data_IF_978373748100
#
_entry.id   IF_978373748100
#
_cell.length_a   1.000
_cell.length_b   1.000
_cell.length_c   1.000
_cell.angle_alpha   90.00
_cell.angle_beta   90.00
_cell.angle_gamma   90.00
#
_symmetry.space_group_name_H-M   'P 1'
#
loop_
_entity.id
_entity.type
_entity.pdbx_description
1 polymer ?
#
# COMPACT_ATOMS: atom_id res chain seq x y z
N UNK A 1 -15.30 -49.54 0.24
CA UNK A 1 -13.85 -49.62 1.51
C UNK A 1 -14.45 -48.06 1.92
N UNK A 2 -15.07 -47.87 3.36
CA UNK A 2 -15.40 -46.48 3.76
C UNK A 2 -13.87 -46.06 4.60
N UNK A 3 -13.39 -44.97 4.21
CA UNK A 3 -12.47 -44.52 5.63
C UNK A 3 -13.08 -43.16 5.45
N UNK A 4 -13.46 -42.32 6.66
CA UNK A 4 -14.13 -40.92 7.19
C UNK A 4 -13.39 -40.05 7.09
N UNK A 5 -13.49 -38.83 6.53
CA UNK A 5 -13.35 -37.46 7.06
C UNK A 5 -13.51 -37.30 8.96
N UNK A 6 -12.09 -36.85 9.01
CA UNK A 6 -11.83 -36.10 10.59
C UNK A 6 -12.13 -34.44 10.28
N UNK A 7 -13.29 -34.36 10.97
CA UNK A 7 -13.64 -32.75 11.09
C UNK A 7 -12.90 -32.16 12.78
N UNK A 8 -12.36 -30.89 12.89
CA UNK A 8 -11.58 -30.60 14.12
C UNK A 8 -12.43 -29.66 14.54
N UNK A 9 -13.24 -30.17 15.80
CA UNK A 9 -13.92 -29.57 16.71
C UNK A 9 -13.34 -28.29 17.91
N UNK A 10 -12.92 -27.28 17.33
CA UNK A 10 -12.25 -26.03 18.42
C UNK A 10 -13.69 -25.64 19.52
N UNK A 11 -13.77 -26.57 20.51
CA UNK A 11 -14.44 -25.75 21.82
C UNK A 11 -13.71 -25.38 22.02
N UNK A 12 -14.99 -24.11 22.63
CA UNK A 12 -15.30 -23.20 23.02
C UNK A 12 -14.01 -22.87 24.72
N UNK A 13 -12.68 -21.85 25.10
CA UNK A 13 -12.33 -21.29 25.75
C UNK A 13 -13.38 -20.55 26.45
N UNK A 14 -13.51 -20.87 28.18
CA UNK A 14 -14.52 -20.57 29.36
C UNK A 14 -13.18 -19.56 29.63
N UNK A 15 -14.12 -18.43 29.77
CA UNK A 15 -13.20 -17.33 30.57
C UNK A 15 -13.47 -17.88 32.20
N UNK A 16 -11.96 -18.06 32.96
CA UNK A 16 -12.08 -17.76 34.16
C UNK A 16 -12.56 -16.75 35.00
N UNK A 17 -12.93 -16.38 36.31
CA UNK A 17 -13.36 -15.16 36.91
C UNK A 17 -12.40 -14.74 37.79
N UNK A 18 -11.84 -12.93 38.07
CA UNK A 18 -11.17 -12.48 38.62
C UNK A 18 -11.20 -13.18 40.26
N UNK A 19 -9.64 -13.51 40.89
CA UNK A 19 -9.99 -13.56 42.06
C UNK A 19 -9.40 -11.86 43.34
N UNK A 20 -10.21 -11.75 44.10
CA UNK A 20 -10.42 -10.61 45.23
C UNK A 20 -9.06 -10.67 45.56
N UNK A 21 -8.60 -9.51 46.19
CA UNK A 21 -7.48 -9.34 47.65
C UNK A 21 -7.57 -9.86 48.69
N UNK A 22 -6.48 -10.13 48.86
CA UNK A 22 -6.42 -11.06 50.63
C UNK A 22 -5.20 -9.67 51.16
N UNK A 23 -5.81 -9.31 52.63
CA UNK A 23 -5.54 -7.96 53.50
C UNK A 23 -3.92 -8.18 53.79
N UNK A 24 -3.65 -7.11 54.25
CA UNK A 24 -2.60 -6.52 54.86
C UNK A 24 -2.23 -6.61 56.15
N UNK A 25 -1.36 -7.44 57.34
CA UNK A 25 -1.83 -7.12 58.83
C UNK A 25 -1.50 -5.83 59.42
N UNK A 26 -2.09 -5.16 60.43
CA UNK A 26 -1.94 -4.78 60.86
C UNK A 26 -0.77 -4.12 61.90
N UNK A 27 0.01 -3.00 62.08
CA UNK A 27 0.84 -2.51 63.32
C UNK A 27 0.09 -1.33 63.41
N UNK A 28 0.01 -1.67 65.02
CA UNK A 28 0.06 -0.30 65.94
C UNK A 28 1.13 -0.19 66.52
N UNK A 29 1.11 1.39 66.25
CA UNK A 29 1.44 2.55 67.56
C UNK A 29 1.89 4.30 67.29
N UNK A 30 1.38 4.53 68.46
CA UNK A 30 0.81 6.02 68.65
C UNK A 30 2.64 6.79 68.44
N UNK A 31 2.33 7.97 67.96
CA UNK A 31 3.27 8.91 68.11
C UNK A 31 2.98 10.32 67.30
N UNK A 32 2.64 11.48 68.45
CA UNK A 32 1.52 12.68 68.06
C UNK A 32 2.80 13.39 67.23
N UNK A 33 2.22 14.62 65.93
CA UNK A 33 3.00 15.05 65.61
C UNK A 33 3.17 16.59 66.09
N UNK A 34 4.58 17.14 65.82
CA UNK A 34 4.56 18.45 66.05
C UNK A 34 3.99 19.35 64.30
N UNK A 35 3.29 20.17 63.88
CA UNK A 35 2.99 20.86 63.29
C UNK A 35 3.95 22.16 63.10
N UNK A 36 4.28 22.75 61.93
CA UNK A 36 3.57 23.92 61.67
C UNK A 36 2.71 23.99 60.45
N UNK A 37 1.81 24.80 60.62
CA UNK A 37 0.81 26.37 60.13
C UNK A 37 0.72 26.29 58.04
N UNK A 38 -0.30 25.73 57.73
CA UNK A 38 -1.20 26.09 57.16
C UNK A 38 -0.81 27.33 55.78
N UNK A 39 -1.31 27.12 54.69
CA UNK A 39 -3.12 27.46 54.34
C UNK A 39 -3.14 26.32 53.27
N UNK A 40 -4.45 25.22 53.80
CA UNK A 40 -5.39 25.32 52.55
C UNK A 40 -5.92 25.59 51.09
N UNK A 41 -6.31 24.47 50.49
CA UNK A 41 -6.39 24.42 49.62
C UNK A 41 -6.86 23.21 48.27
N UNK A 42 -6.54 22.18 48.54
CA UNK A 42 -6.98 21.16 47.52
C UNK A 42 -8.50 20.83 47.11
N UNK A 43 -9.10 21.57 45.81
CA UNK A 43 -10.33 21.02 45.32
C UNK A 43 -10.38 20.56 44.22
N UNK A 44 -10.32 19.17 44.54
CA UNK A 44 -10.18 18.14 43.09
C UNK A 44 -11.62 18.33 42.36
N UNK A 45 -11.09 19.38 41.29
CA UNK A 45 -12.11 20.06 40.76
C UNK A 45 -11.71 18.97 38.90
N UNK A 46 -12.16 17.98 38.91
CA UNK A 46 -12.25 16.93 37.19
C UNK A 46 -13.32 17.94 36.72
N UNK A 47 -12.64 18.92 35.75
CA UNK A 47 -13.58 19.40 34.44
C UNK A 47 -12.81 20.11 33.34
N UNK A 48 -11.92 19.70 32.59
CA UNK A 48 -11.26 21.26 31.65
C UNK A 48 -10.27 20.06 31.03
N UNK A 49 -11.04 20.43 29.39
CA UNK A 49 -10.38 19.34 28.36
C UNK A 49 -8.73 20.17 27.96
N UNK A 50 -7.95 19.08 28.13
CA UNK A 50 -6.67 19.13 27.84
C UNK A 50 -6.47 20.32 26.47
N UNK A 51 -6.20 21.31 26.73
CA UNK A 51 -5.40 21.88 25.76
C UNK A 51 -3.67 21.34 25.88
N UNK A 52 -3.79 20.71 24.66
CA UNK A 52 -2.50 20.33 24.25
C UNK A 52 -1.45 21.44 24.21
N UNK A 53 -0.41 21.75 24.65
CA UNK A 53 0.19 23.12 24.48
C UNK A 53 0.91 23.22 23.43
N UNK A 54 0.15 24.29 22.76
CA UNK A 54 0.46 25.11 21.10
C UNK A 54 1.82 25.19 21.09
N UNK A 55 2.79 25.08 22.06
CA UNK A 55 4.25 25.02 22.31
C UNK A 55 5.42 24.05 21.34
N UNK A 56 4.24 22.79 21.75
CA UNK A 56 5.01 21.41 20.81
C UNK A 56 4.81 21.76 19.24
N UNK A 57 4.21 22.77 18.92
CA UNK A 57 4.50 22.92 17.28
C UNK A 57 5.57 24.41 16.82
N UNK A 58 6.58 24.71 17.83
CA UNK A 58 7.62 25.56 17.32
C UNK A 58 8.57 25.01 17.96
N UNK A 59 9.40 23.75 17.95
CA UNK A 59 10.49 23.48 18.76
C UNK A 59 11.14 23.21 17.55
N UNK A 60 10.91 23.32 16.07
CA UNK A 60 11.98 22.94 15.00
C UNK A 60 12.75 24.76 15.11
N UNK A 61 12.36 25.25 15.20
CA UNK A 61 13.16 26.81 14.95
C UNK A 61 14.08 27.46 15.93
N UNK A 62 14.73 26.34 16.88
CA UNK A 62 15.75 27.09 17.57
C UNK A 62 16.82 25.76 17.41
N UNK A 63 16.90 25.55 16.08
CA UNK A 63 18.38 24.51 16.26
C UNK A 63 19.71 25.22 16.13
N UNK A 64 20.01 26.07 16.04
CA UNK A 64 21.84 26.51 15.79
C UNK A 64 22.20 25.45 14.37
N UNK A 65 22.43 26.64 12.75
CA UNK A 65 22.77 25.51 11.49
C UNK A 65 23.63 25.43 11.55
N UNK A 66 25.04 25.77 12.81
CA UNK A 66 26.40 25.70 12.26
C UNK A 66 26.29 23.91 13.08
N UNK A 67 25.43 23.26 13.35
CA UNK A 67 25.62 22.34 13.97
C UNK A 67 25.08 20.53 13.41
N UNK A 68 24.47 20.91 11.84
CA UNK A 68 24.21 20.34 10.90
C UNK A 68 24.77 20.14 9.80
N UNK A 69 26.12 20.20 10.19
CA UNK A 69 27.49 19.22 9.16
C UNK A 69 28.27 18.24 10.00
N UNK A 70 27.91 16.92 9.17
CA UNK A 70 28.39 15.63 9.17
C UNK A 70 27.94 14.59 10.53
N UNK A 71 27.42 13.58 10.18
CA UNK A 71 27.92 12.72 11.03
C UNK A 71 29.30 11.95 10.15
N UNK A 72 30.35 12.27 10.57
CA UNK A 72 32.03 12.73 10.38
C UNK A 72 32.14 11.78 9.41
N UNK A 73 32.05 10.51 9.15
CA UNK A 73 32.27 9.33 8.89
C UNK A 73 31.87 8.41 9.86
N UNK A 74 30.99 8.76 10.92
CA UNK A 74 30.48 7.93 12.18
C UNK A 74 29.73 6.67 11.74
N UNK A 75 29.16 6.64 11.17
CA UNK A 75 28.51 5.45 10.36
C UNK A 75 28.99 4.45 9.07
N UNK A 76 29.92 5.17 8.83
CA UNK A 76 31.23 4.31 7.54
C UNK A 76 30.51 4.06 6.52
N UNK A 77 29.65 3.06 6.21
CA UNK A 77 28.90 2.58 4.96
C UNK A 77 27.82 2.88 5.13
N UNK A 78 27.24 3.39 5.61
CA UNK A 78 25.85 3.90 6.46
C UNK A 78 25.44 5.36 5.80
N UNK A 79 26.61 5.98 5.47
CA UNK A 79 26.68 7.19 5.29
C UNK A 79 27.57 7.32 3.83
N UNK A 80 28.19 6.39 3.17
CA UNK A 80 28.80 5.90 2.10
C UNK A 80 28.10 6.27 0.58
N UNK A 81 28.74 6.30 -0.04
CA UNK A 81 28.01 6.69 -1.70
C UNK A 81 27.24 5.29 -1.82
N UNK A 82 28.06 4.17 -2.04
CA UNK A 82 27.08 3.10 -2.17
C UNK A 82 25.57 3.04 -1.61
N UNK A 83 25.61 3.11 -0.12
CA UNK A 83 24.32 3.34 0.36
C UNK A 83 23.35 4.70 0.03
N UNK A 84 23.92 5.45 -0.38
CA UNK A 84 22.90 6.78 -1.12
C UNK A 84 22.46 6.35 -2.19
N UNK A 85 23.29 5.60 -2.90
CA UNK A 85 22.77 5.10 -4.48
C UNK A 85 21.66 3.84 -4.40
N UNK A 86 21.73 3.58 -3.63
CA UNK A 86 20.64 2.09 -3.31
C UNK A 86 19.68 2.69 -3.55
N UNK A 87 18.65 3.21 -2.73
CA UNK A 87 17.73 4.05 -3.53
C UNK A 87 17.03 4.35 -4.64
N UNK A 88 17.94 5.19 -5.37
CA UNK A 88 17.75 5.73 -6.76
C UNK A 88 18.13 4.63 -7.70
N UNK A 89 18.74 3.34 -7.52
CA UNK A 89 18.77 2.37 -8.23
C UNK A 89 17.33 1.53 -7.85
N UNK A 90 17.24 1.37 -6.87
CA UNK A 90 15.38 0.79 -6.33
C UNK A 90 14.96 1.28 -7.27
N UNK A 91 14.67 2.95 -7.01
CA UNK A 91 13.55 3.66 -7.31
C UNK A 91 13.21 3.40 -9.54
N UNK A 92 14.41 2.87 -9.94
CA UNK A 92 14.70 3.05 -11.47
C UNK A 92 14.18 1.56 -11.22
N UNK A 93 14.18 0.74 -10.62
CA UNK A 93 14.06 -1.08 -10.98
C UNK A 93 12.64 -0.83 -10.44
N UNK A 94 11.35 -0.64 -9.37
CA UNK A 94 10.83 -0.45 -8.74
C UNK A 94 9.19 0.29 -10.00
N UNK A 95 9.95 1.46 -10.29
CA UNK A 95 9.28 2.43 -12.18
C UNK A 95 8.94 1.30 -13.06
N UNK A 96 9.88 0.30 -13.33
CA UNK A 96 9.62 -0.03 -14.36
C UNK A 96 8.92 -1.85 -13.68
N UNK A 97 8.95 -1.89 -12.82
CA UNK A 97 7.93 -3.32 -12.00
C UNK A 97 6.85 -2.62 -12.05
N UNK A 98 6.50 -1.24 -11.76
CA UNK A 98 5.07 -0.60 -11.63
C UNK A 98 4.57 -0.51 -13.27
N UNK A 99 5.37 -0.68 -14.41
CA UNK A 99 4.91 -0.59 -15.71
C UNK A 99 4.63 -2.05 -15.46
N UNK A 100 5.35 -2.64 -15.53
CA UNK A 100 5.16 -4.19 -15.83
C UNK A 100 3.84 -4.52 -15.00
N UNK A 101 3.47 -4.03 -13.76
CA UNK A 101 1.95 -5.03 -12.98
C UNK A 101 0.74 -3.96 -13.53
N UNK A 102 0.85 -2.80 -14.13
CA UNK A 102 0.44 -2.34 -15.27
C UNK A 102 -0.51 -2.67 -16.07
N UNK A 103 0.82 -3.59 -16.67
CA UNK A 103 0.26 -4.55 -17.93
C UNK A 103 -0.72 -5.42 -17.65
N UNK A 104 -0.08 -6.43 -16.16
CA UNK A 104 -0.28 -7.52 -15.82
C UNK A 104 -1.70 -7.38 -15.00
N UNK A 105 -2.83 -6.05 -14.87
CA UNK A 105 -3.50 -5.54 -14.52
C UNK A 105 -4.46 -5.13 -15.35
N UNK A 106 -4.19 -4.88 -16.75
CA UNK A 106 -4.62 -4.58 -18.15
C UNK A 106 -4.72 -5.66 -18.59
N UNK A 107 -4.07 -6.95 -18.41
CA UNK A 107 -4.17 -8.32 -18.86
C UNK A 107 -5.36 -8.81 -18.20
N UNK A 108 -5.36 -9.05 -17.31
CA UNK A 108 -6.79 -9.35 -16.08
C UNK A 108 -7.85 -8.48 -16.72
N UNK A 109 -7.89 -7.15 -17.01
CA UNK A 109 -9.01 -6.46 -17.17
C UNK A 109 -9.89 -7.00 -18.86
N UNK A 110 -8.84 -7.29 -19.67
CA UNK A 110 -8.94 -8.26 -20.98
C UNK A 110 -9.74 -9.41 -20.83
N UNK A 111 -9.66 -10.14 -19.57
CA UNK A 111 -10.29 -10.94 -19.63
C UNK A 111 -11.52 -11.15 -19.23
N UNK A 112 -11.97 -10.20 -18.68
CA UNK A 112 -13.17 -9.48 -18.49
C UNK A 112 -14.33 -8.88 -19.47
N UNK A 113 -13.36 -8.01 -20.08
CA UNK A 113 -13.95 -7.27 -20.87
C UNK A 113 -14.40 -7.77 -22.56
N UNK A 114 -13.24 -9.23 -22.93
CA UNK A 114 -13.80 -10.43 -23.91
C UNK A 114 -14.69 -10.99 -23.96
N UNK A 115 -15.09 -11.41 -22.46
CA UNK A 115 -16.36 -11.92 -22.40
C UNK A 115 -17.57 -11.27 -22.33
N UNK A 116 -17.34 -9.74 -21.81
CA UNK A 116 -18.63 -9.24 -22.06
C UNK A 116 -19.06 -9.13 -23.54
N UNK A 117 -18.23 -8.52 -24.40
CA UNK A 117 -17.31 -8.39 -25.86
C UNK A 117 -18.33 -10.38 -26.63
N UNK A 118 -18.05 -10.94 -25.97
CA UNK A 118 -18.66 -12.41 -26.96
C UNK A 118 -19.90 -12.29 -26.67
N UNK A 119 -20.41 -12.03 -24.76
CA UNK A 119 -21.67 -12.23 -24.74
C UNK A 119 -22.33 -11.23 -25.49
N UNK A 120 -22.45 -10.34 -26.16
CA UNK A 120 -22.87 -9.19 -26.49
C UNK A 120 -22.86 -9.57 -27.58
N UNK A 121 -21.94 -9.90 -28.60
CA UNK A 121 -22.27 -10.92 -30.41
C UNK A 121 -22.79 -12.18 -29.80
N UNK A 122 -22.88 -12.85 -28.97
CA UNK A 122 -23.47 -14.17 -29.15
C UNK A 122 -25.31 -13.61 -29.04
N UNK A 123 -25.99 -12.26 -28.56
CA UNK A 123 -26.61 -11.54 -28.50
C UNK A 123 -27.84 -11.56 -29.82
N UNK A 124 -26.61 -10.76 -30.93
CA UNK A 124 -27.07 -10.33 -32.19
C UNK A 124 -26.87 -11.89 -33.14
N UNK A 125 -26.66 -13.29 -33.23
CA UNK A 125 -26.63 -13.89 -33.58
C UNK A 125 -28.42 -14.25 -32.82
N UNK A 126 -28.96 -14.33 -34.00
CA UNK A 126 -30.37 -14.50 -33.84
C UNK A 126 -30.38 -15.84 -34.32
N UNK A 127 -31.07 -16.80 -33.36
CA UNK A 127 -31.51 -18.36 -33.41
C UNK A 127 -31.77 -18.68 -35.05
N UNK A 128 -31.30 -19.55 -35.99
CA UNK A 128 -31.62 -19.71 -37.45
C UNK A 128 -33.02 -20.09 -36.94
N UNK A 129 -33.94 -19.72 -37.23
CA UNK A 129 -35.21 -20.56 -38.07
C UNK A 129 -35.39 -21.70 -38.52
N UNK A 130 -35.64 -23.02 -38.17
CA UNK A 130 -35.50 -24.14 -38.60
C UNK A 130 -37.06 -24.38 -39.41
N UNK A 131 -37.20 -24.11 -41.16
CA UNK A 131 -38.15 -23.82 -41.41
C UNK A 131 -38.77 -25.98 -41.68
N UNK A 132 -40.14 -26.27 -41.67
CA UNK A 132 -40.08 -27.49 -41.37
C UNK A 132 -39.33 -28.48 -42.52
N UNK A 133 -38.35 -28.06 -43.22
CA UNK A 133 -38.11 -29.04 -44.57
C UNK A 133 -36.28 -28.93 -44.10
N UNK A 134 -36.04 -28.32 -42.84
CA UNK A 134 -34.55 -28.94 -42.40
C UNK A 134 -33.38 -28.13 -43.47
N UNK A 135 -33.67 -27.53 -44.43
CA UNK A 135 -32.73 -26.45 -45.27
C UNK A 135 -31.80 -25.19 -44.48
N UNK A 136 -30.88 -25.09 -43.89
CA UNK A 136 -30.31 -24.08 -43.72
C UNK A 136 -30.18 -23.11 -44.29
N UNK A 137 -31.61 -21.89 -44.62
CA UNK A 137 -31.73 -20.38 -45.07
C UNK A 137 -29.70 -19.91 -44.99
N UNK A 138 -28.76 -20.06 -45.71
CA UNK A 138 -27.79 -19.28 -45.29
C UNK A 138 -27.78 -17.77 -45.35
N UNK A 139 -27.62 -17.41 -43.90
CA UNK A 139 -27.45 -15.93 -43.38
C UNK A 139 -25.95 -15.65 -43.56
N UNK A 140 -25.93 -14.79 -44.88
CA UNK A 140 -24.26 -14.60 -45.14
C UNK A 140 -24.14 -13.17 -43.86
N UNK A 141 -24.69 -12.69 -42.84
CA UNK A 141 -24.57 -12.17 -41.54
C UNK A 141 -23.76 -12.93 -40.44
N UNK A 142 -24.03 -14.25 -40.41
CA UNK A 142 -23.90 -15.09 -39.57
C UNK A 142 -22.03 -15.41 -39.47
N UNK A 143 -21.76 -15.73 -40.62
CA UNK A 143 -20.09 -16.09 -40.98
C UNK A 143 -19.27 -14.44 -39.88
N UNK A 144 -19.53 -13.49 -39.89
CA UNK A 144 -18.07 -12.61 -39.90
C UNK A 144 -18.50 -12.35 -38.66
N UNK A 145 -19.29 -12.24 -37.74
CA UNK A 145 -20.21 -12.03 -36.16
C UNK A 145 -19.66 -13.58 -35.81
N UNK A 146 -19.39 -14.92 -36.24
CA UNK A 146 -19.44 -15.88 -35.63
C UNK A 146 -18.00 -16.42 -35.22
N UNK A 147 -17.10 -15.82 -36.77
CA UNK A 147 -16.06 -15.87 -36.69
C UNK A 147 -14.99 -15.14 -35.36
N UNK A 148 -15.63 -13.75 -35.40
CA UNK A 148 -15.15 -13.10 -34.20
C UNK A 148 -15.37 -13.73 -32.92
N UNK A 149 -16.66 -13.99 -32.89
CA UNK A 149 -16.94 -15.07 -31.44
C UNK A 149 -15.84 -15.69 -31.24
N UNK A 150 -15.22 -16.45 -32.15
CA UNK A 150 -14.83 -17.71 -31.77
C UNK A 150 -13.22 -17.39 -31.87
N UNK A 151 -12.90 -15.83 -32.97
CA UNK A 151 -11.43 -15.26 -32.55
C UNK A 151 -10.89 -14.68 -30.95
N UNK A 152 -12.28 -13.71 -30.55
CA UNK A 152 -12.41 -13.49 -28.82
C UNK A 152 -12.40 -14.90 -28.01
N UNK A 153 -13.09 -16.12 -28.46
CA UNK A 153 -13.24 -16.95 -27.59
C UNK A 153 -11.44 -17.72 -27.12
N UNK A 154 -10.86 -18.20 -28.16
CA UNK A 154 -9.20 -18.02 -28.49
C UNK A 154 -8.75 -16.97 -27.54
N UNK A 155 -8.55 -15.84 -27.86
CA UNK A 155 -8.05 -14.94 -27.68
C UNK A 155 -8.41 -15.16 -25.62
N UNK A 156 -9.38 -14.95 -25.46
CA UNK A 156 -9.67 -15.59 -24.04
C UNK A 156 -9.11 -16.55 -23.35
N UNK A 157 -9.35 -18.52 -24.17
CA UNK A 157 -8.57 -19.03 -23.41
C UNK A 157 -6.91 -18.73 -23.07
N UNK A 158 -6.25 -17.82 -24.36
CA UNK A 158 -5.07 -17.99 -23.96
C UNK A 158 -4.29 -16.44 -22.82
N UNK A 159 -5.59 -15.83 -22.76
CA UNK A 159 -5.34 -14.59 -21.72
C UNK A 159 -5.93 -15.52 -20.20
N UNK A 160 -6.48 -16.25 -20.15
CA UNK A 160 -7.00 -17.11 -18.68
C UNK A 160 -5.44 -18.23 -18.68
N UNK A 161 -5.35 -18.62 -19.83
CA UNK A 161 -3.90 -19.68 -18.88
C UNK A 161 -2.88 -18.28 -18.68
N UNK A 162 -2.56 -17.29 -18.89
CA UNK A 162 -1.83 -16.32 -18.61
C UNK A 162 -1.99 -16.31 -17.13
N UNK A 163 -2.86 -16.28 -16.44
CA UNK A 163 -2.86 -16.18 -14.54
C UNK A 163 -2.81 -15.22 -14.52
N UNK A 164 -3.03 -13.81 -15.33
CA UNK A 164 -3.08 -12.64 -14.63
C UNK A 164 -3.30 -12.31 -13.46
N UNK A 165 -4.48 -12.59 -13.05
CA UNK A 165 -5.34 -12.29 -11.59
C UNK A 165 -3.89 -12.03 -10.63
N UNK A 166 -3.60 -13.49 -10.34
CA UNK A 166 -2.86 -13.88 -9.46
C UNK A 166 -1.25 -13.25 -9.31
N UNK A 167 -0.68 -12.96 -10.85
CA UNK A 167 0.09 -12.37 -10.82
C UNK A 167 0.13 -11.21 -10.89
N UNK A 168 -0.82 -10.14 -10.84
CA UNK A 168 -0.91 -8.70 -10.99
C UNK A 168 -0.95 -8.53 -9.47
N UNK A 169 -1.88 -9.64 -8.98
CA UNK A 169 -2.20 -9.63 -7.15
C UNK A 169 -0.77 -9.47 -6.97
N UNK A 170 0.36 -10.74 -6.70
CA UNK A 170 1.34 -10.99 -6.40
C UNK A 170 2.61 -9.85 -6.48
N UNK A 171 2.42 -9.28 -8.20
CA UNK A 171 3.32 -8.15 -8.17
C UNK A 171 2.88 -7.10 -7.37
N UNK A 172 1.44 -6.69 -7.49
CA UNK A 172 1.20 -5.38 -6.59
C UNK A 172 1.73 -5.43 -4.90
N UNK A 173 1.38 -6.59 -4.53
CA UNK A 173 1.94 -7.07 -3.15
C UNK A 173 3.52 -6.95 -2.36
N UNK A 174 4.27 -7.40 -3.94
CA UNK A 174 5.86 -6.49 -3.88
C UNK A 174 5.93 -5.43 -3.93
N UNK A 175 5.34 -5.01 -5.04
CA UNK A 175 5.63 -3.27 -5.34
C UNK A 175 5.40 -2.40 -3.81
N UNK A 176 3.79 -2.96 -3.39
CA UNK A 176 3.58 -2.00 -2.21
C UNK A 176 4.52 -2.10 -1.12
N UNK A 177 4.79 -3.42 -0.85
CA UNK A 177 5.71 -3.92 0.22
C UNK A 177 7.34 -3.30 0.28
N UNK A 178 8.08 -3.37 -0.73
CA UNK A 178 9.35 -2.68 -1.22
C UNK A 178 9.21 -1.53 -1.36
N UNK A 179 7.79 -0.85 -2.16
CA UNK A 179 7.89 0.99 -2.42
C UNK A 179 7.82 1.52 -0.71
N UNK A 180 6.47 0.73 0.27
CA UNK A 180 6.57 1.31 1.66
C UNK A 180 8.34 1.42 2.22
N UNK A 181 8.81 0.10 1.94
CA UNK A 181 10.31 0.02 2.67
C UNK A 181 11.31 1.36 2.31
N UNK A 182 11.43 1.60 0.85
CA UNK A 182 11.77 2.55 -0.16
C UNK A 182 11.62 3.73 0.34
N UNK A 183 10.21 3.99 0.22
CA UNK A 183 9.66 5.72 0.83
C UNK A 183 10.16 5.72 1.90
N UNK A 184 10.12 5.04 2.95
CA UNK A 184 10.63 5.27 4.33
C UNK A 184 12.00 5.40 4.45
N UNK A 185 12.66 4.20 3.98
CA UNK A 185 13.97 4.33 4.03
C UNK A 185 14.82 5.33 3.46
N UNK A 186 14.49 5.35 2.36
CA UNK A 186 14.91 6.97 1.79
C UNK A 186 14.97 8.38 2.53
N UNK A 187 14.49 8.58 3.31
CA UNK A 187 14.24 9.60 4.37
C UNK A 187 14.45 9.53 5.68
N UNK A 188 14.70 7.99 5.81
CA UNK A 188 15.32 7.63 7.16
C UNK A 188 17.12 7.54 6.74
N UNK A 189 17.50 7.29 5.51
CA UNK A 189 19.40 7.15 4.89
C UNK A 189 19.33 8.99 4.84
N UNK A 190 18.75 9.79 4.56
CA UNK A 190 18.78 10.82 4.51
C UNK A 190 19.12 11.32 5.45
N UNK A 191 18.11 11.21 6.85
CA UNK A 191 18.31 11.91 7.88
C UNK A 191 19.45 11.33 8.61
N UNK A 192 19.87 9.84 8.76
CA UNK A 192 21.40 10.10 9.43
C UNK A 192 22.54 10.50 8.59
N UNK A 193 22.62 10.51 7.37
CA UNK A 193 23.17 11.26 6.65
C UNK A 193 23.95 12.62 7.02
N UNK A 194 22.78 13.28 7.36
CA UNK A 194 22.29 15.11 7.27
C UNK A 194 22.32 15.09 8.42
N UNK A 195 21.53 14.84 9.42
CA UNK A 195 20.97 15.11 10.70
C UNK A 195 19.57 15.74 10.92
N UNK A 196 18.87 15.86 9.24
CA UNK A 196 18.22 16.30 8.98
C UNK A 196 17.46 15.97 8.21
N UNK A 197 16.01 16.22 7.41
CA UNK A 197 15.49 15.77 6.57
C UNK A 197 15.44 17.37 5.28
N UNK A 198 15.07 17.09 3.81
CA UNK A 198 15.18 18.44 3.24
C UNK A 198 13.88 17.72 2.50
N UNK A 199 12.90 18.74 3.12
CA UNK A 199 11.34 18.38 2.30
C UNK A 199 11.18 18.78 0.85
N UNK A 200 11.21 18.29 -0.25
CA UNK A 200 11.14 19.18 -1.18
C UNK A 200 10.22 18.03 -2.70
N UNK A 201 10.13 18.83 -3.34
CA UNK A 201 9.51 17.81 -4.51
C UNK A 201 9.22 16.44 -4.71
N UNK A 202 10.53 16.18 -4.61
CA UNK A 202 10.96 14.66 -4.66
C UNK A 202 10.12 13.18 -3.48
N UNK A 203 10.54 14.26 -2.26
CA UNK A 203 10.22 13.83 -0.92
C UNK A 203 8.26 13.57 -1.11
N UNK A 204 7.67 14.77 -1.41
CA UNK A 204 6.57 14.92 -1.43
C UNK A 204 5.94 14.04 -2.26
N UNK A 205 6.27 13.96 -3.30
CA UNK A 205 5.64 13.04 -4.40
C UNK A 205 5.91 11.53 -4.06
N UNK A 206 7.13 11.11 -3.30
CA UNK A 206 7.29 9.83 -2.77
C UNK A 206 6.31 9.46 -2.00
N UNK A 207 5.86 10.29 -0.62
CA UNK A 207 4.94 10.09 0.06
C UNK A 207 3.45 10.23 -0.07
N UNK A 208 3.61 11.21 -1.44
CA UNK A 208 2.23 10.98 -1.80
C UNK A 208 1.51 9.66 -2.83
N UNK A 209 2.69 9.11 -3.19
CA UNK A 209 2.80 7.80 -3.92
C UNK A 209 2.53 6.40 -3.24
N UNK A 210 2.69 6.72 -2.09
CA UNK A 210 2.87 5.67 -0.78
C UNK A 210 1.41 5.64 -0.27
N UNK A 211 0.72 7.03 -0.14
CA UNK A 211 -0.37 7.04 -0.05
C UNK A 211 -1.26 6.39 -0.97
N UNK A 212 -1.20 6.62 -2.01
CA UNK A 212 -2.03 6.34 -3.38
C UNK A 212 -2.00 4.59 -3.38
N UNK A 213 -0.95 4.18 -3.20
CA UNK A 213 -0.74 2.35 -3.53
C UNK A 213 -1.32 1.98 -1.81
N UNK A 214 -1.52 2.68 -0.71
CA UNK A 214 -2.36 2.28 0.31
C UNK A 214 -3.98 1.79 -0.28
N UNK A 215 -3.90 3.69 -0.60
CA UNK A 215 -5.65 3.69 -1.22
C UNK A 215 -6.08 2.38 -2.33
N UNK A 216 -4.96 2.69 -3.30
CA UNK A 216 -5.62 1.20 -4.68
C UNK A 216 -5.52 -0.12 -3.59
N UNK A 217 -4.86 -0.67 -2.90
CA UNK A 217 -4.60 -1.88 -2.45
C UNK A 217 -5.70 -2.15 -1.33
N UNK A 218 -6.20 -0.82 -1.23
CA UNK A 218 -7.78 -1.00 0.17
C UNK A 218 -8.88 -1.39 -1.08
N UNK A 219 -9.05 -1.05 -2.51
CA UNK A 219 -9.75 -1.51 -2.88
C UNK A 219 -9.98 -2.80 -3.04
N UNK A 220 -9.10 -3.91 -3.11
CA UNK A 220 -9.23 -4.98 -3.64
C UNK A 220 -10.44 -5.68 -2.95
N UNK A 221 -10.65 -5.52 -1.84
CA UNK A 221 -12.05 -6.58 -1.42
C UNK A 221 -13.12 -6.11 -2.08
N UNK A 222 -13.42 -5.32 -2.30
CA UNK A 222 -14.32 -4.31 -3.20
C UNK A 222 -14.60 -4.94 -4.74
N UNK A 223 -13.28 -4.88 -5.05
CA UNK A 223 -12.84 -5.38 -6.29
C UNK A 223 -13.36 -6.96 -6.69
N UNK A 224 -12.69 -7.25 -5.61
CA UNK A 224 -12.78 -9.05 -5.39
C UNK A 224 -14.52 -9.49 -5.43
N UNK A 225 -15.36 -8.55 -4.76
CA UNK A 225 -16.87 -8.63 -4.49
C UNK A 225 -17.42 -8.39 -6.13
N UNK A 226 -16.64 -7.66 -7.04
CA UNK A 226 -17.28 -7.41 -8.54
C UNK A 226 -17.83 -5.87 -8.81
N UNK A 227 -17.39 -4.84 -7.83
CA UNK A 227 -17.48 -3.52 -7.72
C UNK A 227 -16.84 -2.30 -9.19
N UNK A 228 -17.26 -2.63 -9.92
CA UNK A 228 -16.92 -1.85 -11.22
C UNK A 228 -15.99 -0.42 -10.30
N UNK A 229 -17.06 0.70 -9.53
CA UNK A 229 -16.38 1.57 -9.30
C UNK A 229 -14.92 1.39 -8.80
N UNK A 230 -15.05 0.64 -7.58
CA UNK A 230 -13.61 0.50 -6.74
C UNK A 230 -12.61 -0.12 -8.05
N UNK A 231 -13.23 -0.80 -8.76
CA UNK A 231 -11.89 -1.27 -10.11
C UNK A 231 -11.55 0.21 -11.01
N UNK A 232 -12.17 0.88 -11.45
CA UNK A 232 -12.09 2.71 -11.75
C UNK A 232 -11.49 3.21 -11.33
N UNK A 233 -11.64 3.47 -10.01
CA UNK A 233 -10.82 4.34 -8.99
C UNK A 233 -9.19 3.60 -8.73
N UNK A 234 -9.54 2.18 -8.61
CA UNK A 234 -8.54 1.70 -8.61
C UNK A 234 -6.75 1.78 -9.83
N UNK A 235 -7.79 2.29 -11.17
CA UNK A 235 -7.00 2.45 -12.22
C UNK A 235 -6.92 3.66 -12.05
N UNK A 236 -7.50 4.43 -12.00
CA UNK A 236 -7.12 5.89 -11.90
C UNK A 236 -6.15 6.27 -10.63
N UNK A 237 -6.25 5.66 -9.59
CA UNK A 237 -5.32 6.12 -8.66
C UNK A 237 -3.89 5.78 -9.03
N UNK A 238 -3.84 4.22 -9.84
CA UNK A 238 -2.37 3.55 -10.27
C UNK A 238 -2.12 4.08 -11.11
N UNK A 239 -2.80 5.15 -12.60
CA UNK A 239 -2.50 6.00 -13.59
C UNK A 239 -1.88 7.20 -12.85
N UNK A 240 -2.30 7.87 -11.85
CA UNK A 240 -2.11 8.84 -11.09
C UNK A 240 -0.26 8.48 -10.55
N UNK A 241 -0.08 7.64 -9.85
CA UNK A 241 1.14 6.98 -9.55
C UNK A 241 2.07 6.74 -10.55
N UNK A 242 1.41 6.47 -11.61
CA UNK A 242 2.85 6.27 -12.93
C UNK A 242 3.08 7.64 -12.98
N UNK A 243 2.33 8.54 -13.15
CA UNK A 243 2.32 10.08 -13.76
C UNK A 243 3.35 10.60 -13.01
N UNK A 244 3.28 10.70 -11.42
CA UNK A 244 3.36 11.07 -10.59
C UNK A 244 4.93 10.77 -10.59
N UNK A 245 5.32 9.17 -10.22
CA UNK A 245 6.47 8.42 -10.56
C UNK A 245 7.37 8.53 -11.79
N UNK A 246 6.55 9.17 -13.32
CA UNK A 246 7.84 9.72 -14.57
C UNK A 246 7.78 11.47 -13.87
N UNK A 247 7.28 12.14 -13.67
CA UNK A 247 7.14 13.53 -12.63
C UNK A 247 8.51 13.33 -11.90
N UNK A 248 8.89 12.68 -10.94
CA UNK A 248 9.86 12.83 -10.06
C UNK A 248 10.88 12.58 -10.46
N UNK A 249 11.25 11.82 -11.87
CA UNK A 249 12.44 11.57 -12.70
C UNK A 249 13.58 12.07 -12.41
N UNK A 250 13.59 13.42 -12.62
CA UNK A 250 14.15 14.81 -12.95
C UNK A 250 14.47 14.87 -11.13
N UNK A 251 13.66 14.90 -10.84
CA UNK A 251 14.23 15.96 -8.99
C UNK A 251 14.58 14.61 -8.51
N UNK A 252 14.86 13.52 -8.64
CA UNK A 252 15.80 12.67 -8.52
C UNK A 252 17.29 12.24 -8.97
N UNK A 253 17.13 13.02 -10.54
CA UNK A 253 18.59 12.85 -10.94
C UNK A 253 19.60 13.69 -10.14
N UNK A 254 18.37 15.37 -9.89
CA UNK A 254 19.24 16.13 -9.32
C UNK A 254 19.51 15.67 -7.83
N UNK A 255 19.09 15.18 -7.07
CA UNK A 255 19.62 14.25 -5.69
C UNK A 255 20.99 13.54 -6.12
N UNK A 256 20.71 12.55 -7.30
CA UNK A 256 21.79 11.70 -7.27
C UNK A 256 23.06 12.39 -7.69
N UNK A 257 22.84 13.70 -8.41
CA UNK A 257 23.80 14.33 -8.75
C UNK A 257 24.83 15.34 -7.11
N UNK A 258 23.63 15.50 -6.15
CA UNK A 258 24.35 16.26 -4.91
C UNK A 258 24.91 14.61 -4.10
N UNK A 259 24.31 13.43 -3.93
CA UNK A 259 24.93 12.24 -3.42
C UNK A 259 26.57 12.60 -4.00
N UNK A 260 26.79 12.50 -5.29
CA UNK A 260 27.98 12.29 -6.20
C UNK A 260 28.77 13.39 -5.79
N UNK A 261 28.16 14.65 -5.54
CA UNK A 261 29.11 15.83 -4.82
C UNK A 261 29.76 15.84 -3.49
N UNK A 262 28.52 15.30 -2.69
CA UNK A 262 28.89 15.59 -1.52
C UNK A 262 28.93 14.20 -0.31
N UNK A 263 29.23 12.68 -0.91
CA UNK A 263 29.33 11.74 -0.52
C UNK A 263 30.75 11.33 -1.02
N UNK A 264 31.53 10.27 -0.37
CA UNK A 264 32.40 9.43 -1.17
C UNK A 264 32.31 8.03 -0.77
N UNK A 265 33.23 7.06 -2.03
CA UNK A 265 33.17 5.58 -1.62
C UNK A 265 33.34 5.17 -0.04
N UNK A 266 33.41 4.12 0.64
CA UNK A 266 32.82 2.64 -0.13
C UNK A 266 31.15 3.36 -0.56
#
# INVERSE_FOLDING_TARGET
MATTLGLLNIRSLRRKPLQTLAELPSLSKSAKPNLPKHPQNLHLQLYGASYLPLTALTLPFFLDPQDAFAAGGELGLLEGRTLALVHPLVMGGLFFYTLWAGYLGWQWRRVRTTQNEINELKKQVKPVPVTPEGTPVALATASPIEAKIQQLTEERKELVKGSYKDRHFNAGSVLLAFGVFEAIGGGVNTYIRTGKLFPGPHLYAGAAITVLWAAAAALVPLMQKGNETARSLHIALNTLNVLLFVWQIPTGLDIVYKVFEFTKWP
#
